data_IF_097567243133
#
_entry.id   IF_097567243133
#
_cell.length_a   1.000
_cell.length_b   1.000
_cell.length_c   1.000
_cell.angle_alpha   90.00
_cell.angle_beta   90.00
_cell.angle_gamma   90.00
#
_symmetry.space_group_name_H-M   'P 1'
#
loop_
_entity.id
_entity.type
_entity.pdbx_description
1 polymer ?
#
# COMPACT_ATOMS: atom_id res chain seq x y z
N UNK A 1 -14.79 -17.22 1.88
CA UNK A 1 -14.87 -16.06 0.96
C UNK A 1 -13.46 -14.35 2.21
N UNK A 2 -14.19 -14.42 3.19
CA UNK A 2 -13.66 -13.18 3.85
C UNK A 2 -12.25 -13.55 4.25
N UNK A 3 -12.24 -14.74 4.63
CA UNK A 3 -10.43 -15.27 4.90
C UNK A 3 -9.92 -15.10 3.62
N UNK A 4 -10.14 -15.90 2.49
CA UNK A 4 -9.36 -15.84 1.45
C UNK A 4 -8.24 -14.62 0.71
N UNK A 5 -8.99 -13.61 0.95
CA UNK A 5 -8.70 -11.99 1.25
C UNK A 5 -7.87 -11.74 1.62
N UNK A 6 -8.10 -12.00 3.07
CA UNK A 6 -7.18 -11.45 3.68
C UNK A 6 -6.01 -12.17 3.79
N UNK A 7 -5.81 -13.78 3.79
CA UNK A 7 -4.46 -14.46 3.71
C UNK A 7 -3.89 -13.62 2.16
N UNK A 8 -4.46 -13.68 1.24
CA UNK A 8 -3.68 -12.95 -0.08
C UNK A 8 -3.74 -11.42 0.36
N UNK A 9 -3.84 -11.10 1.04
CA UNK A 9 -3.81 -9.54 1.65
C UNK A 9 -2.58 -9.65 2.53
N UNK A 10 -2.20 -10.78 3.21
CA UNK A 10 -0.19 -10.97 3.99
C UNK A 10 0.49 -10.85 3.02
N UNK A 11 -0.06 -12.24 1.89
CA UNK A 11 1.50 -13.01 0.79
C UNK A 11 2.11 -11.38 0.06
N UNK A 12 0.58 -10.69 -0.57
CA UNK A 12 0.86 -9.74 -1.24
C UNK A 12 1.90 -8.16 -0.29
N UNK A 13 1.26 -8.18 1.02
CA UNK A 13 2.15 -7.66 2.02
C UNK A 13 3.73 -8.03 1.69
N UNK A 14 3.93 -9.04 1.65
CA UNK A 14 5.28 -9.55 1.65
C UNK A 14 6.05 -9.17 0.53
N UNK A 15 5.16 -9.35 -0.42
CA UNK A 15 5.58 -8.72 -1.94
C UNK A 15 6.08 -7.57 -1.80
N UNK A 16 5.05 -6.62 -1.22
CA UNK A 16 5.62 -5.32 -1.23
C UNK A 16 6.32 -4.72 -0.32
N UNK A 17 6.96 -5.55 0.84
CA UNK A 17 8.05 -5.40 1.42
C UNK A 17 9.44 -5.87 1.10
N UNK A 18 9.30 -6.78 0.14
CA UNK A 18 10.59 -7.19 -0.51
C UNK A 18 10.64 -6.22 -1.49
N UNK A 19 10.04 -5.73 -2.61
CA UNK A 19 9.95 -4.79 -3.24
C UNK A 19 10.35 -3.73 -3.13
N UNK A 20 9.74 -2.56 -1.89
CA UNK A 20 10.36 -1.49 -0.91
C UNK A 20 11.72 -1.58 -0.70
N UNK A 21 12.11 -2.67 -0.01
CA UNK A 21 13.34 -3.03 0.50
C UNK A 21 14.53 -3.03 -1.09
N UNK A 22 14.07 -3.78 -1.50
CA UNK A 22 14.99 -3.94 -2.87
C UNK A 22 15.34 -3.18 -3.37
N UNK A 23 14.36 -1.85 -3.94
CA UNK A 23 14.43 -1.03 -4.94
C UNK A 23 14.82 0.61 -4.02
N UNK A 24 14.67 0.37 -2.83
CA UNK A 24 14.47 1.55 -1.88
C UNK A 24 13.68 2.15 -1.72
N UNK A 25 12.53 2.52 -2.45
CA UNK A 25 11.45 2.90 -2.34
C UNK A 25 10.96 3.74 -1.50
N UNK A 26 10.94 4.86 -0.95
CA UNK A 26 10.56 5.33 0.03
C UNK A 26 8.47 5.27 -0.11
N UNK A 27 8.65 6.21 -1.04
CA UNK A 27 7.03 5.78 -1.41
C UNK A 27 6.10 4.64 -1.39
N UNK A 28 6.58 3.25 -1.52
CA UNK A 28 6.40 2.28 -1.47
C UNK A 28 6.18 2.41 0.35
N UNK A 29 7.29 2.44 1.15
CA UNK A 29 7.31 2.55 2.51
C UNK A 29 6.15 2.75 3.28
N UNK A 30 5.85 4.21 2.57
CA UNK A 30 4.36 4.93 2.74
C UNK A 30 3.46 4.05 2.64
N UNK A 31 3.33 3.41 1.49
CA UNK A 31 1.94 2.97 0.69
C UNK A 31 1.76 1.56 2.06
N UNK A 32 3.16 0.67 2.30
CA UNK A 32 2.83 -0.37 2.95
C UNK A 32 2.39 0.31 4.56
N UNK A 33 3.02 1.23 4.85
CA UNK A 33 1.96 1.45 6.05
C UNK A 33 0.65 2.14 5.85
N UNK A 34 0.22 2.58 4.85
CA UNK A 34 -1.43 2.65 4.67
C UNK A 34 -2.45 1.36 4.49
N UNK A 35 -1.54 0.41 3.61
CA UNK A 35 -2.30 -1.30 3.76
C UNK A 35 -2.22 -2.11 4.50
N UNK A 36 -0.58 -2.00 5.49
CA UNK A 36 -1.22 -2.34 6.39
C UNK A 36 -2.50 -2.21 7.61
N UNK A 37 -2.62 -1.02 7.32
CA UNK A 37 -3.48 0.06 8.31
C UNK A 37 -5.13 -0.58 7.38
N UNK A 38 -5.14 -0.76 5.85
CA UNK A 38 -6.11 -1.06 5.51
C UNK A 38 -6.19 -2.86 5.99
N UNK A 39 -5.67 -3.63 6.25
CA UNK A 39 -5.49 -4.69 6.31
C UNK A 39 -6.02 -4.95 7.82
N UNK A 40 -5.78 -3.96 8.87
CA UNK A 40 -6.03 -4.40 9.90
C UNK A 40 -7.83 -3.92 10.35
N UNK A 41 -8.19 -2.50 9.58
CA UNK A 41 -9.28 -2.05 9.46
C UNK A 41 -10.28 -3.21 8.65
N UNK A 42 -9.92 -4.05 7.98
CA UNK A 42 -10.48 -5.35 6.68
C UNK A 42 -10.76 -6.95 8.05
N UNK A 43 -9.63 -6.83 9.02
CA UNK A 43 -9.65 -7.61 10.00
C UNK A 43 -10.58 -7.40 11.10
N UNK A 44 -10.97 -6.14 11.20
CA UNK A 44 -12.09 -5.68 12.64
C UNK A 44 -13.82 -5.55 11.85
N UNK A 45 -13.53 -5.83 10.57
CA UNK A 45 -15.43 -5.97 9.83
C UNK A 45 -15.36 -7.57 9.91
N UNK A 46 -14.20 -8.34 10.28
CA UNK A 46 -14.01 -9.79 9.79
C UNK A 46 -15.37 -10.48 10.76
N UNK A 47 -15.13 -10.19 11.82
CA UNK A 47 -15.99 -11.01 12.75
C UNK A 47 -17.14 -10.56 12.68
N UNK A 48 -18.24 -9.85 12.21
CA UNK A 48 -19.45 -9.18 11.84
C UNK A 48 -19.84 -10.39 11.01
N UNK A 49 -18.96 -10.04 9.56
CA UNK A 49 -19.52 -10.77 8.54
C UNK A 49 -19.38 -11.92 8.97
N UNK A 50 -18.41 -13.22 9.60
CA UNK A 50 -18.30 -14.57 9.83
C UNK A 50 -19.91 -14.43 10.66
N UNK A 51 -20.21 -14.12 11.35
CA UNK A 51 -21.15 -14.04 12.19
C UNK A 51 -22.34 -14.38 11.79
N UNK A 52 -22.66 -13.71 11.14
CA UNK A 52 -23.78 -13.52 10.00
C UNK A 52 -24.12 -14.89 9.08
N UNK A 53 -22.80 -15.02 8.78
CA UNK A 53 -22.47 -16.57 7.55
C UNK A 53 -22.86 -17.49 8.34
N UNK A 54 -22.27 -17.88 10.03
CA UNK A 54 -22.58 -19.01 10.51
C UNK A 54 -24.00 -18.96 11.05
N UNK A 55 -24.07 -17.99 11.28
CA UNK A 55 -25.57 -18.30 11.84
C UNK A 55 -26.49 -18.41 10.64
N UNK A 56 -26.76 -18.17 9.20
CA UNK A 56 -27.49 -18.46 8.14
C UNK A 56 -26.83 -20.11 7.70
N UNK A 57 -26.02 -20.82 8.14
CA UNK A 57 -25.61 -21.78 7.45
C UNK A 57 -25.96 -22.81 9.45
N UNK A 58 -25.66 -22.43 10.57
CA UNK A 58 -27.20 -23.02 11.76
C UNK A 58 -28.56 -22.96 11.17
N UNK A 59 -28.86 -22.41 10.28
CA UNK A 59 -30.31 -22.27 9.52
C UNK A 59 -31.01 -23.12 8.87
N UNK A 60 -29.55 -23.53 8.12
CA UNK A 60 -29.79 -23.84 6.63
C UNK A 60 -29.59 -25.88 7.13
N UNK A 61 -30.98 -26.44 6.70
CA UNK A 61 -30.55 -28.04 6.99
C UNK A 61 -30.41 -28.99 5.77
N UNK A 62 -29.36 -30.08 5.83
CA UNK A 62 -29.06 -30.70 4.87
C UNK A 62 -30.23 -31.86 4.62
N UNK A 63 -30.76 -32.15 3.70
CA UNK A 63 -31.78 -33.00 3.61
C UNK A 63 -32.87 -33.04 4.69
N UNK A 64 -33.40 -31.62 5.15
CA UNK A 64 -34.31 -32.26 6.42
C UNK A 64 -34.15 -32.92 7.40
N UNK A 65 -33.19 -33.35 7.88
CA UNK A 65 -32.75 -34.03 9.02
C UNK A 65 -31.27 -34.08 9.89
N UNK A 66 -30.63 -33.45 9.36
CA UNK A 66 -29.56 -33.46 10.03
C UNK A 66 -28.77 -31.88 9.54
N UNK A 67 -28.32 -30.87 10.78
CA UNK A 67 -27.80 -29.76 10.75
C UNK A 67 -26.26 -29.96 10.17
N UNK A 68 -26.17 -29.13 9.40
CA UNK A 68 -24.59 -28.85 9.20
C UNK A 68 -23.49 -28.86 10.56
N UNK A 69 -23.71 -27.98 11.16
CA UNK A 69 -23.55 -27.67 12.52
C UNK A 69 -24.66 -28.31 14.04
N UNK A 70 -24.11 -29.05 14.21
CA UNK A 70 -25.33 -29.51 15.63
C UNK A 70 -25.73 -28.12 16.19
N UNK A 71 -27.01 -27.62 16.46
CA UNK A 71 -27.49 -26.50 16.94
C UNK A 71 -27.41 -26.22 18.40
N UNK A 72 -26.71 -27.51 19.17
CA UNK A 72 -26.63 -27.81 20.38
C UNK A 72 -24.85 -27.76 21.00
N UNK A 73 -24.29 -27.48 19.89
CA UNK A 73 -22.70 -27.00 20.18
C UNK A 73 -22.80 -25.13 19.48
N UNK A 74 -22.85 -24.25 20.66
CA UNK A 74 -22.87 -23.17 20.08
C UNK A 74 -21.09 -23.11 19.68
N UNK A 75 -20.74 -22.85 18.52
CA UNK A 75 -19.62 -22.36 17.63
C UNK A 75 -18.36 -21.19 18.39
N UNK A 76 -19.93 -20.07 18.18
CA UNK A 76 -19.73 -19.04 18.41
C UNK A 76 -19.02 -18.54 19.17
N UNK A 77 -19.20 -18.73 20.56
CA UNK A 77 -18.20 -18.37 22.01
C UNK A 77 -16.93 -18.98 21.51
N UNK A 78 -16.91 -19.86 21.03
CA UNK A 78 -15.54 -20.69 20.68
C UNK A 78 -14.13 -20.02 19.61
N UNK A 79 -15.35 -19.24 18.70
CA UNK A 79 -14.42 -18.61 17.45
C UNK A 79 -14.41 -17.41 17.89
N UNK A 80 -15.30 -16.34 18.32
CA UNK A 80 -15.34 -14.92 18.99
C UNK A 80 -13.78 -14.43 19.42
N UNK A 81 -13.53 -15.36 20.42
CA UNK A 81 -12.03 -14.93 20.98
C UNK A 81 -10.80 -15.14 20.32
N UNK A 82 -10.96 -16.09 19.33
CA UNK A 82 -9.47 -15.79 18.67
C UNK A 82 -9.62 -15.08 17.59
N UNK A 83 -10.82 -14.54 17.21
CA UNK A 83 -10.84 -13.66 16.26
C UNK A 83 -10.37 -11.91 16.74
N UNK A 84 -10.86 -11.84 17.72
CA UNK A 84 -10.24 -10.89 18.88
C UNK A 84 -8.90 -11.32 19.04
N UNK A 85 -8.21 -11.78 19.34
CA UNK A 85 -6.69 -12.09 19.48
C UNK A 85 -6.51 -12.19 18.22
N UNK A 86 -6.55 -12.18 17.23
CA UNK A 86 -5.99 -11.78 15.68
C UNK A 86 -5.83 -10.60 15.13
N UNK A 87 -7.06 -10.07 15.61
CA UNK A 87 -6.82 -8.09 14.90
C UNK A 87 -5.98 -7.88 16.21
N UNK A 88 -6.28 -8.12 17.69
CA UNK A 88 -4.99 -7.38 18.59
C UNK A 88 -3.45 -8.05 18.20
N UNK A 89 -3.21 -8.95 17.91
CA UNK A 89 -1.60 -9.09 17.23
C UNK A 89 -1.51 -8.53 16.04
N UNK A 90 -2.42 -8.49 14.87
CA UNK A 90 -2.43 -7.25 13.92
C UNK A 90 -2.03 -6.06 14.57
N UNK A 91 -2.57 -5.49 15.43
CA UNK A 91 -2.88 -4.03 15.59
C UNK A 91 -1.14 -3.85 16.07
N UNK A 92 -0.44 -4.77 16.82
CA UNK A 92 0.38 -5.02 17.16
C UNK A 92 2.12 -5.14 15.71
N UNK A 93 1.28 -5.74 15.38
CA UNK A 93 1.94 -6.10 14.27
C UNK A 93 2.13 -4.78 12.98
N UNK A 94 1.31 -4.11 13.10
CA UNK A 94 1.11 -3.04 12.05
C UNK A 94 1.79 -1.73 13.01
N UNK A 95 1.60 -1.92 14.09
CA UNK A 95 2.34 -0.93 14.99
C UNK A 95 4.03 -1.02 14.49
N UNK A 96 4.86 -2.41 14.77
CA UNK A 96 5.82 -2.70 14.70
C UNK A 96 6.57 -2.17 13.66
N UNK A 97 5.45 -2.21 12.28
CA UNK A 97 6.03 -2.24 10.55
C UNK A 97 5.86 -0.86 10.64
N UNK A 98 4.76 0.07 11.30
CA UNK A 98 5.02 1.50 10.99
C UNK A 98 6.17 1.93 11.83
N UNK A 99 7.26 0.97 13.14
CA UNK A 99 7.69 1.68 13.28
C UNK A 99 9.13 1.12 12.69
N UNK A 100 9.40 0.61 11.86
CA UNK A 100 10.78 0.03 11.65
C UNK A 100 10.48 0.93 10.07
N UNK A 101 9.48 1.29 9.40
CA UNK A 101 8.87 2.18 7.93
C UNK A 101 9.61 3.20 8.52
N UNK A 102 8.87 4.25 9.82
CA UNK A 102 9.72 5.18 9.95
C UNK A 102 11.41 5.80 9.72
N UNK A 103 11.79 4.71 10.56
CA UNK A 103 13.49 4.65 10.75
C UNK A 103 13.67 4.11 9.17
N UNK A 104 13.04 3.40 8.62
CA UNK A 104 13.72 2.91 7.22
C UNK A 104 13.56 4.18 6.49
N UNK A 105 12.23 4.86 6.46
CA UNK A 105 12.04 6.29 5.77
C UNK A 105 13.10 6.68 5.57
N UNK A 106 14.03 7.08 6.97
CA UNK A 106 15.09 8.66 7.12
C UNK A 106 16.24 7.85 6.87
N UNK A 107 16.68 6.97 6.98
CA UNK A 107 17.92 6.10 6.31
C UNK A 107 17.51 6.43 4.55
N UNK A 108 16.64 5.88 4.05
CA UNK A 108 16.31 6.28 2.45
C UNK A 108 16.41 7.35 1.88
N UNK A 109 15.35 8.91 2.52
CA UNK A 109 15.77 9.79 2.69
C UNK A 109 16.88 10.73 2.68
N UNK A 110 17.91 10.33 3.22
CA UNK A 110 19.41 10.22 3.78
C UNK A 110 20.58 9.58 2.43
N UNK A 111 20.00 8.28 1.86
CA UNK A 111 20.50 8.10 0.90
C UNK A 111 20.37 8.69 -0.55
N UNK A 112 18.93 9.01 -0.83
CA UNK A 112 18.83 9.79 -2.00
C UNK A 112 18.82 11.03 -1.92
N UNK A 113 19.09 11.77 -0.90
CA UNK A 113 19.44 13.18 -0.77
C UNK A 113 21.29 12.84 -1.34
N UNK A 114 21.82 11.86 -1.13
CA UNK A 114 23.47 12.00 -1.14
C UNK A 114 23.57 12.00 -2.82
N UNK A 115 22.86 11.26 -3.38
CA UNK A 115 22.81 10.48 -4.93
C UNK A 115 22.56 11.59 -5.89
N UNK A 116 21.63 12.28 -5.87
CA UNK A 116 20.47 13.41 -6.49
C UNK A 116 20.93 14.82 -6.78
N UNK A 117 22.35 15.12 -6.19
CA UNK A 117 22.90 16.48 -6.33
C UNK A 117 22.92 16.82 -7.91
N UNK A 118 23.05 16.29 -9.09
CA UNK A 118 23.20 16.46 -10.41
C UNK A 118 21.90 17.33 -11.10
N UNK A 119 20.44 17.16 -11.49
CA UNK A 119 19.50 17.87 -11.74
C UNK A 119 18.01 17.80 -11.56
N UNK A 120 17.58 19.08 -10.59
CA UNK A 120 15.68 18.85 -10.61
C UNK A 120 15.41 18.45 -11.44
N UNK A 121 15.23 18.88 -12.96
CA UNK A 121 14.30 18.53 -13.79
C UNK A 121 13.80 17.15 -13.83
N UNK A 122 15.30 16.12 -13.85
CA UNK A 122 14.82 14.67 -13.96
C UNK A 122 14.33 14.37 -13.19
N UNK A 123 15.06 14.70 -11.73
CA UNK A 123 14.28 14.35 -10.67
C UNK A 123 12.94 14.25 -10.25
N UNK A 124 11.85 15.31 -10.85
CA UNK A 124 10.60 15.25 -10.71
C UNK A 124 10.36 14.24 -11.94
N UNK A 125 10.44 14.30 -12.92
CA UNK A 125 10.05 12.70 -14.17
C UNK A 125 10.40 11.46 -13.07
N UNK A 126 11.56 11.40 -12.65
CA UNK A 126 11.67 9.80 -11.95
C UNK A 126 10.98 10.32 -10.92
N UNK A 127 10.48 11.05 -9.79
CA UNK A 127 9.98 10.99 -8.80
C UNK A 127 7.98 10.52 -9.00
N UNK A 128 7.66 11.52 -10.24
CA UNK A 128 6.32 10.75 -10.62
C UNK A 128 6.31 9.68 -11.21
N UNK A 129 7.00 9.05 -12.15
CA UNK A 129 7.17 7.38 -12.63
C UNK A 129 6.85 6.86 -11.87
N UNK A 130 7.76 6.79 -9.98
CA UNK A 130 8.18 5.90 -8.88
C UNK A 130 6.78 6.33 -8.34
N UNK A 131 5.74 7.40 -8.23
CA UNK A 131 4.28 7.26 -7.76
C UNK A 131 3.39 6.61 -8.30
N UNK A 132 3.61 6.91 -9.90
CA UNK A 132 2.86 5.88 -10.89
C UNK A 132 2.90 4.21 -10.73
N UNK A 133 4.18 4.32 -10.83
CA UNK A 133 4.37 2.79 -10.75
C UNK A 133 4.25 2.24 -8.88
N UNK A 134 4.25 2.64 -8.17
CA UNK A 134 3.36 2.41 -7.04
C UNK A 134 2.54 1.96 -6.79
N UNK A 135 1.57 3.15 -6.90
CA UNK A 135 -0.09 3.28 -7.53
C UNK A 135 -0.61 2.25 -7.91
N UNK A 136 0.19 1.90 -9.27
CA UNK A 136 -0.21 0.48 -9.87
C UNK A 136 -0.02 -0.59 -9.31
N UNK A 137 0.76 -1.24 -8.72
CA UNK A 137 1.24 -2.17 -7.83
C UNK A 137 0.02 -2.11 -7.04
N UNK A 138 -0.23 -1.10 -5.64
CA UNK A 138 -1.00 -1.24 -4.89
C UNK A 138 -2.52 -1.67 -5.60
N UNK A 139 -2.56 -0.76 -6.80
CA UNK A 139 -4.22 -1.32 -7.45
C UNK A 139 -4.36 -2.55 -7.68
N UNK A 140 -3.13 -3.20 -8.60
CA UNK A 140 -2.81 -4.21 -8.71
C UNK A 140 -3.45 -5.74 -7.77
N UNK A 141 -3.53 -5.29 -6.58
CA UNK A 141 -3.75 -5.95 -5.36
C UNK A 141 -5.60 -5.88 -5.29
N UNK A 142 -5.85 -4.97 -5.36
CA UNK A 142 -7.22 -4.65 -5.58
C UNK A 142 -7.91 -5.06 -6.21
N UNK A 143 -7.37 -5.48 -7.65
CA UNK A 143 -7.94 -6.09 -8.95
C UNK A 143 -7.84 -7.29 -8.44
N UNK A 144 -6.77 -8.05 -8.49
CA UNK A 144 -6.88 -9.27 -8.13
C UNK A 144 -7.10 -9.98 -6.70
N UNK A 145 -7.35 -9.27 -6.03
CA UNK A 145 -7.98 -9.55 -4.47
C UNK A 145 -9.81 -9.86 -4.65
N UNK A 146 -10.31 -8.96 -5.56
CA UNK A 146 -11.40 -8.94 -5.80
C UNK A 146 -11.72 -10.56 -6.95
N UNK A 147 -10.96 -10.85 -7.98
CA UNK A 147 -10.74 -11.59 -8.91
C UNK A 147 -10.94 -12.81 -8.03
N UNK A 148 -9.64 -13.09 -7.20
CA UNK A 148 -9.83 -14.12 -6.14
C UNK A 148 -10.69 -14.05 -5.07
N UNK A 149 -11.20 -13.34 -4.60
CA UNK A 149 -12.46 -13.54 -4.17
C UNK A 149 -14.03 -14.06 -4.57
N UNK A 150 -14.00 -13.13 -6.07
CA UNK A 150 -14.96 -14.13 -6.96
C UNK A 150 -14.63 -15.28 -7.58
N UNK A 151 -13.99 -16.04 -7.43
CA UNK A 151 -13.31 -17.13 -7.98
C UNK A 151 -13.16 -18.17 -6.62
N UNK A 152 -13.18 -17.55 -5.62
CA UNK A 152 -13.62 -18.79 -4.43
C UNK A 152 -15.22 -18.61 -3.84
N UNK A 153 -16.00 -17.64 -4.77
CA UNK A 153 -17.32 -17.73 -4.57
C UNK A 153 -18.30 -18.38 -5.34
N UNK A 154 -17.47 -19.29 -6.52
CA UNK A 154 -18.44 -19.48 -7.19
C UNK A 154 -19.06 -20.95 -6.75
N UNK A 155 -20.43 -20.97 -7.33
CA UNK A 155 -21.07 -22.35 -6.43
C UNK A 155 -20.64 -23.46 -7.38
N UNK A 156 -20.37 -24.85 -7.20
CA UNK A 156 -19.85 -25.80 -7.93
C UNK A 156 -21.22 -26.59 -8.30
N UNK A 157 -22.09 -25.67 -8.56
CA UNK A 157 -23.91 -26.40 -9.57
C UNK A 157 -23.94 -25.78 -10.80
N UNK A 158 -23.18 -24.56 -10.88
CA UNK A 158 -22.96 -23.52 -12.16
C UNK A 158 -22.10 -23.15 -12.27
N UNK A 159 -21.45 -23.82 -13.80
CA UNK A 159 -20.99 -23.21 -14.89
C UNK A 159 -19.18 -23.37 -14.79
N UNK A 160 -18.61 -24.47 -15.99
CA UNK A 160 -17.15 -24.49 -16.00
C UNK A 160 -16.53 -23.47 -16.59
N UNK A 161 -17.65 -22.57 -17.25
CA UNK A 161 -17.45 -21.27 -18.66
C UNK A 161 -17.00 -20.08 -17.52
N UNK A 162 -17.98 -20.24 -16.15
CA UNK A 162 -17.91 -18.90 -15.27
C UNK A 162 -16.52 -18.87 -14.46
N UNK A 163 -15.81 -20.15 -14.30
CA UNK A 163 -14.60 -20.43 -13.43
C UNK A 163 -13.77 -20.40 -14.57
N UNK A 164 -13.52 -20.96 -16.06
CA UNK A 164 -12.78 -20.78 -16.84
C UNK A 164 -12.50 -19.39 -17.46
N UNK A 165 -13.57 -18.33 -17.35
CA UNK A 165 -13.80 -16.94 -17.77
C UNK A 165 -13.19 -16.41 -16.75
N UNK A 166 -13.40 -16.54 -14.98
CA UNK A 166 -12.84 -16.18 -13.85
C UNK A 166 -11.42 -16.08 -14.12
N UNK A 167 -10.43 -16.99 -14.28
CA UNK A 167 -9.32 -17.31 -14.94
C UNK A 167 -8.57 -16.68 -15.83
N UNK A 168 -9.12 -16.54 -17.35
CA UNK A 168 -9.06 -15.89 -18.45
C UNK A 168 -8.92 -14.54 -17.89
N UNK A 169 -9.67 -13.86 -16.87
CA UNK A 169 -9.99 -12.65 -16.73
C UNK A 169 -8.57 -12.17 -15.28
N UNK A 170 -8.75 -12.83 -14.63
CA UNK A 170 -6.90 -12.93 -13.92
C UNK A 170 -5.83 -11.97 -14.84
N UNK A 171 -5.54 -13.34 -15.97
CA UNK A 171 -4.53 -13.40 -17.11
C UNK A 171 -4.38 -11.93 -17.92
N UNK A 172 -6.00 -12.02 -18.13
CA UNK A 172 -6.11 -10.50 -19.29
C UNK A 172 -5.64 -8.98 -18.33
N UNK A 173 -6.16 -9.20 -16.77
CA UNK A 173 -6.00 -8.25 -16.23
C UNK A 173 -4.33 -7.99 -15.90
N UNK A 174 -3.57 -9.03 -15.29
CA UNK A 174 -2.23 -9.24 -15.41
C UNK A 174 -1.11 -8.79 -16.86
N UNK A 175 -1.89 -9.07 -17.87
CA UNK A 175 -1.36 -9.01 -18.80
C UNK A 175 -1.33 -7.50 -19.09
N UNK A 176 -2.92 -6.81 -19.02
CA UNK A 176 -2.73 -4.95 -19.32
C UNK A 176 -2.26 -4.52 -18.65
N UNK A 177 -2.26 -4.73 -16.92
CA UNK A 177 -1.50 -4.00 -15.93
C UNK A 177 0.07 -3.92 -16.03
N UNK A 178 1.29 -5.05 -16.71
CA UNK A 178 2.36 -4.95 -17.10
C UNK A 178 2.46 -4.11 -18.64
N UNK A 179 1.60 -4.20 -19.37
CA UNK A 179 1.64 -3.26 -20.43
C UNK A 179 1.34 -1.82 -20.10
N UNK A 180 0.42 -1.67 -19.23
CA UNK A 180 0.68 -0.28 -18.67
C UNK A 180 1.83 0.68 -18.07
N UNK A 181 2.29 -0.45 -17.19
CA UNK A 181 3.65 -0.03 -16.76
C UNK A 181 4.99 -0.06 -17.47
N UNK A 182 4.73 -0.94 -18.62
CA UNK A 182 5.47 -0.67 -19.93
C UNK A 182 5.36 0.63 -20.61
N UNK A 183 4.22 0.80 -21.04
CA UNK A 183 4.16 2.47 -21.93
C UNK A 183 4.41 3.44 -20.75
N UNK A 184 4.14 3.59 -19.89
CA UNK A 184 4.81 4.43 -18.67
C UNK A 184 5.82 4.69 -18.92
N UNK A 185 6.59 3.43 -18.32
CA UNK A 185 8.09 3.62 -18.40
C UNK A 185 8.71 4.18 -20.20
N UNK A 186 7.77 3.49 -20.92
CA UNK A 186 8.19 4.31 -22.17
C UNK A 186 7.89 5.68 -23.04
N UNK A 187 7.49 6.41 -21.78
CA UNK A 187 6.90 7.54 -22.23
C UNK A 187 6.08 7.39 -23.30
N UNK A 188 5.24 6.51 -23.74
CA UNK A 188 4.57 5.74 -24.94
C UNK A 188 3.08 6.60 -24.90
N UNK A 189 2.72 8.35 -25.33
CA UNK A 189 1.63 8.26 -24.48
C UNK A 189 -0.06 8.05 -25.61
N UNK A 190 0.82 7.26 -26.99
CA UNK A 190 -0.19 6.86 -27.82
C UNK A 190 -0.73 5.42 -27.18
N UNK A 191 0.37 4.50 -26.80
CA UNK A 191 0.11 3.27 -25.92
C UNK A 191 -0.82 3.41 -24.92
N UNK A 192 -0.77 4.46 -24.31
CA UNK A 192 -1.36 4.61 -22.70
C UNK A 192 -2.71 5.14 -23.12
N UNK A 193 -3.42 6.54 -23.88
CA UNK A 193 -4.53 6.00 -24.45
C UNK A 193 -5.28 5.14 -25.39
N UNK A 194 -4.62 3.97 -25.94
CA UNK A 194 -5.19 2.70 -26.56
C UNK A 194 -5.60 1.80 -25.54
N UNK A 195 -4.68 1.33 -24.75
CA UNK A 195 -5.40 0.72 -23.59
C UNK A 195 -6.44 1.02 -22.57
N UNK A 196 -6.42 2.38 -22.25
CA UNK A 196 -7.65 3.24 -21.32
C UNK A 196 -8.79 3.18 -22.39
N UNK A 197 -8.81 3.03 -24.14
CA UNK A 197 -9.98 3.02 -24.58
C UNK A 197 -10.57 1.70 -25.07
N UNK A 198 -9.50 0.86 -25.57
CA UNK A 198 -9.95 -1.09 -25.53
C UNK A 198 -10.57 -1.41 -24.72
N UNK A 199 -10.48 -1.02 -23.19
CA UNK A 199 -10.64 -1.99 -22.53
C UNK A 199 -11.61 -1.17 -21.38
N UNK A 200 -13.24 -1.35 -22.05
CA UNK A 200 -14.12 -1.09 -20.75
C UNK A 200 -14.21 -1.29 -19.52
N UNK A 201 -14.23 -2.69 -19.14
CA UNK A 201 -14.40 -3.43 -17.91
C UNK A 201 -12.92 -2.72 -17.18
N UNK A 202 -11.69 -2.36 -17.38
CA UNK A 202 -10.81 -1.66 -17.00
C UNK A 202 -11.42 -0.56 -16.92
N UNK A 203 -12.59 0.28 -17.04
CA UNK A 203 -13.15 1.65 -17.02
C UNK A 203 -13.73 1.51 -15.78
N UNK A 204 -14.32 0.90 -15.86
CA UNK A 204 -15.21 0.55 -13.70
C UNK A 204 -14.54 0.61 -13.16
N UNK A 205 -13.54 -0.46 -13.00
CA UNK A 205 -12.91 -0.41 -12.16
C UNK A 205 -11.80 0.29 -12.11
N UNK A 206 -11.59 1.13 -13.14
CA UNK A 206 -10.38 2.40 -12.92
C UNK A 206 -11.65 3.52 -12.56
N UNK A 207 -12.54 3.39 -12.80
CA UNK A 207 -13.31 4.53 -12.14
C UNK A 207 -13.63 4.97 -10.63
N UNK A 208 -13.26 3.01 -10.40
CA UNK A 208 -13.35 2.89 -8.33
C UNK A 208 -11.82 3.06 -8.70
N UNK A 209 -11.01 2.71 -8.72
CA UNK A 209 -9.75 3.50 -8.98
C UNK A 209 -9.48 4.68 -8.76
N UNK A 210 -9.87 5.37 -10.08
CA UNK A 210 -9.81 6.73 -9.89
C UNK A 210 -10.09 7.58 -8.74
N UNK A 211 -11.32 6.55 -8.14
CA UNK A 211 -12.16 7.62 -6.61
C UNK A 211 -10.69 7.34 -5.73
N UNK A 212 -10.54 5.71 -5.26
CA UNK A 212 -9.53 5.75 -4.66
C UNK A 212 -8.23 6.63 -4.54
N UNK A 213 -7.78 6.73 -5.71
CA UNK A 213 -6.87 7.77 -6.19
C UNK A 213 -7.01 8.97 -5.77
N UNK A 214 -8.26 9.59 -6.39
CA UNK A 214 -8.43 10.79 -6.21
C UNK A 214 -8.39 11.41 -4.50
N UNK A 215 -9.00 10.07 -3.69
CA UNK A 215 -8.98 10.12 -2.09
C UNK A 215 -7.57 9.75 -1.42
N UNK A 216 -6.92 9.16 -2.01
CA UNK A 216 -5.22 9.21 -2.12
C UNK A 216 -4.33 10.16 -2.45
N UNK A 217 -4.73 11.09 -3.16
CA UNK A 217 -4.23 11.89 -4.13
C UNK A 217 -4.69 13.29 -2.58
N UNK A 218 -5.77 13.50 -2.15
CA UNK A 218 -6.06 14.55 -1.54
C UNK A 218 -5.51 13.79 0.20
N UNK A 219 -5.15 12.44 0.39
CA UNK A 219 -4.45 12.15 1.50
C UNK A 219 -3.06 12.66 1.98
N UNK A 220 -2.24 12.39 0.29
CA UNK A 220 -0.99 12.94 0.12
C UNK A 220 -0.71 14.06 -0.11
N UNK A 221 -1.66 14.58 -0.82
CA UNK A 221 -1.66 16.71 -0.64
C UNK A 221 -2.11 16.86 0.57
N UNK A 222 -2.48 16.55 1.73
CA UNK A 222 -2.92 16.77 2.99
C UNK A 222 -1.35 16.40 3.49
N UNK A 223 -0.84 15.44 3.28
CA UNK A 223 0.47 15.10 4.08
C UNK A 223 1.06 15.68 3.55
N UNK A 224 1.28 16.17 2.39
CA UNK A 224 2.35 17.19 1.93
C UNK A 224 2.09 18.91 2.45
N UNK A 225 0.78 18.96 2.35
CA UNK A 225 0.72 20.42 3.09
C UNK A 225 0.91 20.38 4.56
N UNK A 226 0.73 19.38 4.86
CA UNK A 226 1.47 19.13 6.83
C UNK A 226 3.15 19.07 6.35
N UNK A 227 3.41 18.63 5.78
CA UNK A 227 5.23 18.46 5.72
C UNK A 227 5.80 19.79 5.23
N UNK A 228 5.24 20.28 4.21
CA UNK A 228 5.45 21.54 3.43
C UNK A 228 5.56 22.55 4.57
N UNK A 229 5.18 22.61 5.75
CA UNK A 229 5.19 24.02 7.17
C UNK A 229 6.41 23.34 7.72
N UNK A 230 7.14 21.96 7.98
CA UNK A 230 7.76 21.60 7.85
C UNK A 230 9.32 21.89 7.30
N UNK A 231 9.69 21.37 5.78
CA UNK A 231 10.47 21.44 5.43
C UNK A 231 11.26 22.93 5.20
N UNK A 232 9.83 23.81 4.69
CA UNK A 232 10.47 25.10 4.46
C UNK A 232 11.25 25.72 5.52
N UNK A 233 10.74 25.39 6.95
CA UNK A 233 11.69 26.31 8.32
C UNK A 233 13.08 25.65 7.54
N UNK A 234 13.18 24.48 7.79
CA UNK A 234 14.58 23.43 7.90
C UNK A 234 15.79 24.13 6.33
N UNK A 235 14.64 24.40 5.12
CA UNK A 235 15.75 24.66 4.21
C UNK A 235 16.23 26.52 4.44
N UNK A 236 14.87 27.06 4.84
CA UNK A 236 15.54 28.52 5.40
C UNK A 236 15.79 28.78 6.29
N UNK A 237 16.49 28.03 7.23
CA UNK A 237 17.11 28.27 8.28
C UNK A 237 18.70 27.55 7.97
N UNK A 238 18.41 26.72 6.75
CA UNK A 238 19.99 26.61 6.30
C UNK A 238 20.79 27.78 5.35
N UNK A 239 20.15 28.34 4.94
CA UNK A 239 20.08 29.46 3.98
C UNK A 239 20.76 30.85 4.71
N UNK A 240 19.78 30.65 5.81
CA UNK A 240 20.32 31.89 6.74
C UNK A 240 21.58 31.41 7.18
N UNK A 241 21.79 30.44 7.85
CA UNK A 241 23.34 30.13 8.10
C UNK A 241 23.70 30.58 7.70
N UNK A 242 23.87 29.81 6.24
CA UNK A 242 24.62 29.71 5.07
C UNK A 242 25.57 31.18 5.14
N UNK A 243 24.30 32.24 4.59
CA UNK A 243 24.44 33.46 4.58
C UNK A 243 25.16 34.40 5.62
N UNK A 244 24.69 34.10 7.03
CA UNK A 244 25.12 34.57 8.04
C UNK A 244 26.88 34.40 7.77
N UNK A 245 27.01 33.21 7.92
CA UNK A 245 28.46 32.47 7.59
C UNK A 245 29.44 33.30 6.84
N UNK A 246 28.98 33.20 5.89
CA UNK A 246 29.48 34.35 4.64
C UNK A 246 29.97 35.50 5.02
N UNK A 247 28.98 36.52 5.47
CA UNK A 247 28.74 37.85 5.54
C UNK A 247 29.32 38.10 7.04
N UNK A 248 29.80 37.16 8.05
CA UNK A 248 30.42 37.54 9.11
C UNK A 248 32.09 36.76 9.32
N UNK A 249 32.90 37.53 8.90
CA UNK A 249 34.34 37.90 8.95
C UNK A 249 35.31 37.03 10.01
N UNK A 250 34.88 37.43 10.95
CA UNK A 250 35.08 36.62 12.12
C UNK A 250 35.15 34.97 12.39
N UNK A 251 33.95 34.88 11.79
CA UNK A 251 33.09 33.36 12.38
C UNK A 251 33.94 32.66 10.77
N UNK A 252 34.27 33.10 9.95
CA UNK A 252 35.04 32.55 8.49
C UNK A 252 36.37 31.69 9.11
N UNK A 253 37.42 32.36 9.67
CA UNK A 253 38.43 32.36 10.50
C UNK A 253 38.40 31.18 11.93
N UNK A 254 37.39 30.86 12.38
CA UNK A 254 37.15 30.11 13.58
C UNK A 254 36.38 28.54 12.74
N UNK A 255 36.18 28.76 11.39
CA UNK A 255 34.40 27.85 11.09
C UNK A 255 35.79 26.37 10.52
N UNK A 256 35.50 25.46 11.45
CA UNK A 256 35.31 23.76 11.99
C UNK A 256 34.62 23.59 10.65
N UNK A 257 35.10 22.39 9.80
CA UNK A 257 34.42 21.89 8.78
C UNK A 257 32.52 21.40 8.95
N UNK A 258 31.86 22.19 8.19
CA UNK A 258 30.39 22.26 7.65
C UNK A 258 30.00 20.52 8.55
N UNK A 259 30.69 19.72 8.40
CA UNK A 259 30.39 18.18 8.91
C UNK A 259 29.88 18.26 10.58
N UNK A 260 30.40 19.37 11.44
CA UNK A 260 30.64 19.53 12.97
C UNK A 260 28.80 20.48 13.32
N UNK A 261 28.48 20.86 11.90
CA UNK A 261 27.01 21.22 12.62
C UNK A 261 25.44 20.34 12.19
N UNK A 262 25.97 19.38 11.36
CA UNK A 262 25.11 18.07 11.48
C UNK A 262 24.99 17.99 13.00
N UNK A 263 23.51 17.50 13.26
CA UNK A 263 23.42 16.52 14.90
C UNK A 263 24.54 15.23 14.93
N UNK A 264 25.45 15.41 15.60
CA UNK A 264 26.47 14.38 15.56
C UNK A 264 25.48 12.97 16.47
N UNK A 265 25.89 11.95 15.23
CA UNK A 265 25.20 10.47 15.85
C UNK A 265 24.85 11.27 18.37
N UNK A 266 23.73 10.51 18.64
CA UNK A 266 23.71 9.91 19.97
C UNK A 266 23.86 8.56 19.89
N UNK A 267 25.54 8.77 20.38
CA UNK A 267 26.14 7.44 20.95
C UNK A 267 24.58 6.88 21.44
N UNK A 268 24.17 5.21 21.42
CA UNK A 268 23.50 5.04 22.45
C UNK A 268 24.48 3.51 22.56
N UNK A 269 25.69 3.45 23.60
CA UNK A 269 25.42 2.55 24.14
C UNK A 269 23.90 1.49 24.65
#
# INVERSE_FOLDING_TARGET
MYFSLFIFGFIYELILVYDALRLSNMIQIIGLCIYNLALLIYAAFQPGQLKESVVSLEGSLIMGKVPIIDPSKHVWPRIEPALLALIGVLAVGTGIVSFIAYKLHTEFAWLVYNIVHADIKMKRKVFALQIYVALVKFDFFFILGFLVQKLVSIDYITTDVEFGLSIAVIFIALLVTLLAIVFARNENKMGTITIVKTFPMLTVFATITIAMTVCTIIAAVLCLVHFNKGFKVYVRSQELLTHKIENDTDLRNTAYPVSQLLPQRMALD
#
